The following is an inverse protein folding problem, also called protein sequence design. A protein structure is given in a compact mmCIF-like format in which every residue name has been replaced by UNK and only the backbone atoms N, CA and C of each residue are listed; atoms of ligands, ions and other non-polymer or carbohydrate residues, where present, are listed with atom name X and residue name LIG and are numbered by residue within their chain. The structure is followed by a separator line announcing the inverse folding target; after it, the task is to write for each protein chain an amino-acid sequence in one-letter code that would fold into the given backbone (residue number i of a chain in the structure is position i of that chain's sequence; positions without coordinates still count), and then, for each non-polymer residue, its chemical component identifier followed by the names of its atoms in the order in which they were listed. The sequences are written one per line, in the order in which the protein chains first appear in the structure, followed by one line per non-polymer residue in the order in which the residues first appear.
data_IF_133249860664
#
_entry.id   IF_133249860664
#
_cell.length_a   1.000
_cell.length_b   1.000
_cell.length_c   1.000
_cell.angle_alpha   90.00
_cell.angle_beta   90.00
_cell.angle_gamma   90.00
#
_symmetry.space_group_name_H-M   'P 1'
#
loop_
_entity.id
_entity.type
_entity.pdbx_description
1 polymer ?
#
# COMPACT_ATOMS: atom_id res chain seq x y z
N UNK A 1 28.99 -3.90 4.48
CA UNK A 1 27.84 -4.15 4.49
C UNK A 1 27.33 -4.64 3.28
N UNK A 2 26.04 -5.04 3.34
CA UNK A 2 25.51 -5.56 2.28
C UNK A 2 24.33 -4.31 1.97
N UNK A 3 24.60 -3.67 0.93
CA UNK A 3 23.19 -2.65 0.52
C UNK A 3 21.94 -3.31 0.32
N UNK A 4 20.71 -3.14 0.85
CA UNK A 4 19.77 -3.67 0.87
C UNK A 4 18.97 -2.45 0.13
N UNK A 5 17.81 -3.00 -0.58
CA UNK A 5 17.02 -1.94 -1.28
C UNK A 5 16.44 -1.17 -0.50
N UNK A 6 16.36 -1.47 0.57
CA UNK A 6 15.58 -0.66 1.89
C UNK A 6 16.63 0.35 2.42
N UNK A 7 17.93 0.38 2.52
CA UNK A 7 19.43 1.26 2.63
C UNK A 7 18.59 2.25 1.49
N UNK A 8 19.39 1.78 0.17
CA UNK A 8 19.33 2.06 -1.19
C UNK A 8 18.25 3.26 -1.49
N UNK A 9 16.78 2.99 -0.67
CA UNK A 9 15.78 3.59 -0.72
C UNK A 9 15.29 4.85 0.22
N UNK A 10 15.72 4.25 1.10
CA UNK A 10 15.69 5.15 2.33
C UNK A 10 16.55 6.52 2.39
N UNK A 11 18.10 6.23 1.63
CA UNK A 11 18.96 6.96 1.33
C UNK A 11 18.74 8.00 0.49
N UNK A 12 18.45 7.25 -0.67
CA UNK A 12 17.85 8.13 -1.55
C UNK A 12 16.75 8.86 -1.61
N UNK A 13 15.76 8.85 -0.52
CA UNK A 13 14.81 9.89 -0.37
C UNK A 13 14.73 11.05 0.72
N UNK A 14 15.97 10.34 1.22
CA UNK A 14 16.02 11.25 2.43
C UNK A 14 17.61 12.46 1.52
N UNK A 15 18.18 12.03 1.28
CA UNK A 15 18.76 12.73 -0.36
C UNK A 15 17.78 13.98 -0.83
N UNK A 16 17.05 13.13 -1.15
CA UNK A 16 16.03 14.17 -2.13
C UNK A 16 15.55 14.85 -1.38
N UNK A 17 14.59 14.49 0.01
CA UNK A 17 13.93 15.67 0.53
C UNK A 17 14.53 16.85 1.37
N UNK A 18 15.95 16.43 1.34
CA UNK A 18 17.04 17.36 2.02
C UNK A 18 17.29 18.49 0.65
N UNK A 19 17.38 17.89 -0.48
CA UNK A 19 17.47 18.61 -1.45
C UNK A 19 16.29 19.74 -1.95
N UNK A 20 15.07 19.30 -2.23
CA UNK A 20 13.66 19.24 -2.21
C UNK A 20 13.29 21.22 -0.95
N UNK A 21 13.86 20.64 0.32
CA UNK A 21 13.89 21.50 1.42
C UNK A 21 14.18 22.51 1.15
N UNK A 22 15.61 23.33 0.44
CA UNK A 22 16.69 23.75 0.06
C UNK A 22 16.04 24.54 -1.11
N UNK A 23 15.46 23.84 -2.32
CA UNK A 23 14.87 24.53 -3.47
C UNK A 23 13.31 25.13 -3.08
N UNK A 24 12.35 24.99 -2.08
CA UNK A 24 11.08 25.50 -2.53
C UNK A 24 11.11 26.96 -1.39
N UNK A 25 12.22 27.40 -1.13
CA UNK A 25 12.85 29.18 -0.57
C UNK A 25 12.88 29.27 -1.80
N UNK A 26 13.93 28.77 -2.50
CA UNK A 26 14.24 29.49 -3.95
C UNK A 26 13.26 29.25 -5.49
N UNK A 27 12.00 28.55 -5.64
CA UNK A 27 11.44 28.11 -6.46
C UNK A 27 10.25 29.11 -6.35
N UNK A 28 9.45 28.91 -4.94
CA UNK A 28 8.14 29.88 -4.48
C UNK A 28 7.99 31.13 -3.76
N UNK A 29 8.06 32.06 -4.34
CA UNK A 29 8.05 33.54 -3.86
C UNK A 29 6.75 33.67 -3.07
N UNK A 30 7.22 34.49 -2.22
CA UNK A 30 5.95 34.55 -1.19
C UNK A 30 5.51 36.11 -1.20
N UNK A 31 4.34 36.02 -1.33
CA UNK A 31 4.03 37.25 -1.91
C UNK A 31 3.44 37.91 -0.57
N UNK A 32 2.84 37.65 0.71
CA UNK A 32 2.43 37.51 1.50
C UNK A 32 2.88 37.05 2.87
N UNK A 33 3.49 38.35 3.46
CA UNK A 33 4.34 38.03 4.89
C UNK A 33 3.24 37.56 5.94
N UNK A 34 2.86 36.44 5.65
CA UNK A 34 2.18 35.43 6.49
C UNK A 34 2.68 34.67 7.33
N UNK A 35 2.54 33.83 8.15
CA UNK A 35 2.72 32.60 8.81
C UNK A 35 2.57 31.44 8.27
N UNK A 36 1.48 31.35 7.31
CA UNK A 36 1.09 30.09 6.51
C UNK A 36 0.87 30.96 5.35
N UNK A 37 2.05 30.56 4.30
CA UNK A 37 2.14 30.99 2.98
C UNK A 37 2.04 29.63 2.07
N UNK A 38 2.29 29.64 0.62
CA UNK A 38 2.55 29.17 -0.38
C UNK A 38 2.96 28.13 -0.05
N UNK A 39 4.53 28.57 0.69
CA UNK A 39 5.49 27.34 1.05
C UNK A 39 5.00 26.26 2.03
N UNK A 40 3.82 26.86 2.81
CA UNK A 40 3.57 26.09 3.91
C UNK A 40 3.37 24.32 4.00
N UNK A 41 2.34 24.33 2.94
CA UNK A 41 2.28 22.45 2.70
C UNK A 41 3.40 22.33 1.68
N UNK A 42 4.14 22.81 0.77
CA UNK A 42 4.94 21.75 0.36
C UNK A 42 6.06 21.67 1.30
N UNK A 43 6.45 22.59 2.97
CA UNK A 43 7.12 22.67 3.58
C UNK A 43 6.95 21.26 4.57
N UNK A 44 5.92 21.49 4.80
CA UNK A 44 5.34 20.39 5.82
C UNK A 44 5.43 18.85 4.83
N UNK A 45 4.98 19.01 3.77
CA UNK A 45 5.00 18.06 2.76
C UNK A 45 6.24 17.03 3.12
N UNK A 46 7.30 17.88 2.80
CA UNK A 46 8.97 17.61 2.51
C UNK A 46 9.37 17.16 4.23
N UNK A 47 9.14 17.57 5.07
CA UNK A 47 9.44 17.11 6.63
C UNK A 47 8.69 16.23 7.17
N UNK A 48 7.47 15.78 6.55
CA UNK A 48 7.37 14.66 7.18
C UNK A 48 7.83 13.25 6.16
N UNK A 49 8.35 13.76 4.94
CA UNK A 49 8.90 13.15 3.62
C UNK A 49 10.54 12.51 4.63
N UNK A 50 10.86 13.67 5.08
CA UNK A 50 12.56 13.85 5.65
C UNK A 50 12.08 12.73 6.83
N UNK A 51 11.52 12.68 7.49
CA UNK A 51 11.16 12.40 8.76
C UNK A 51 10.90 10.72 8.59
N UNK A 52 10.06 10.19 7.67
CA UNK A 52 10.06 8.80 7.26
C UNK A 52 11.08 8.38 6.90
N UNK A 53 11.62 9.22 6.27
CA UNK A 53 13.06 8.41 5.14
C UNK A 53 14.26 7.97 6.22
N UNK A 54 14.42 8.68 7.49
CA UNK A 54 15.13 8.87 8.52
C UNK A 54 14.47 7.57 9.51
N UNK A 55 13.71 7.29 9.70
CA UNK A 55 13.35 6.17 10.36
C UNK A 55 13.53 5.24 9.52
N UNK A 56 12.66 4.86 8.00
CA UNK A 56 12.90 3.84 7.83
C UNK A 56 14.70 3.41 7.09
N UNK A 57 15.37 4.33 7.15
CA UNK A 57 17.09 3.93 7.45
C UNK A 57 17.42 3.72 8.50
N UNK A 58 16.99 4.34 9.36
CA UNK A 58 17.76 3.57 10.68
C UNK A 58 16.57 2.46 11.17
N UNK A 59 15.74 2.31 10.66
CA UNK A 59 15.21 0.23 10.90
C UNK A 59 16.28 -0.55 10.52
N UNK A 60 16.57 0.06 8.79
CA UNK A 60 16.97 -1.09 7.74
C UNK A 60 18.22 -1.05 8.38
N UNK A 61 19.37 -0.07 8.95
CA UNK A 61 20.63 -0.49 9.59
C UNK A 61 20.24 -0.92 11.00
N UNK A 62 19.75 -0.76 11.57
CA UNK A 62 19.05 -1.38 12.51
C UNK A 62 18.97 -3.20 12.60
N UNK A 63 17.81 -2.90 11.23
CA UNK A 63 17.62 -4.51 10.86
C UNK A 63 18.82 -5.47 10.41
N UNK A 64 19.82 -4.99 9.93
CA UNK A 64 20.72 -5.72 8.85
C UNK A 64 21.69 -6.02 9.80
N UNK A 65 21.87 -5.68 11.31
CA UNK A 65 22.23 -5.89 12.70
C UNK A 65 21.47 -6.86 13.26
N UNK A 66 20.09 -7.29 13.11
CA UNK A 66 19.99 -8.40 13.74
C UNK A 66 19.82 -9.78 12.55
N UNK A 67 20.05 -9.58 11.25
CA UNK A 67 19.91 -10.76 10.44
C UNK A 67 21.02 -11.10 10.57
N UNK A 68 21.78 -12.22 10.89
CA UNK A 68 22.78 -13.40 10.70
C UNK A 68 21.92 -14.65 11.22
N UNK A 69 20.70 -14.38 11.32
CA UNK A 69 19.67 -16.08 11.43
C UNK A 69 18.68 -15.73 10.63
N UNK A 70 18.76 -16.72 9.58
CA UNK A 70 17.63 -17.22 8.22
C UNK A 70 17.03 -16.06 7.32
N UNK A 71 18.23 -16.09 6.37
CA UNK A 71 17.76 -15.55 5.19
C UNK A 71 17.80 -16.83 3.77
N UNK A 72 17.46 -18.20 3.89
CA UNK A 72 17.08 -19.11 3.07
C UNK A 72 16.26 -19.50 2.31
N UNK A 73 15.33 -19.28 2.35
CA UNK A 73 14.28 -20.01 1.58
C UNK A 73 12.56 -18.90 1.34
N UNK A 74 12.75 -17.73 1.84
CA UNK A 74 11.45 -17.30 2.11
C UNK A 74 11.50 -16.34 0.68
N UNK A 75 12.42 -15.75 -0.26
CA UNK A 75 12.46 -14.88 -1.30
C UNK A 75 10.89 -15.34 -2.31
N UNK A 76 11.78 -16.73 -2.86
CA UNK A 76 10.73 -17.33 -4.24
C UNK A 76 9.41 -17.47 -4.24
N UNK A 77 8.88 -17.96 -2.58
CA UNK A 77 7.51 -18.29 -2.34
C UNK A 77 6.88 -16.84 -2.07
N UNK A 78 7.12 -15.98 -2.23
CA UNK A 78 6.60 -14.57 -1.83
C UNK A 78 6.27 -13.85 -3.43
N UNK A 79 7.11 -14.22 -4.30
CA UNK A 79 7.32 -13.93 -6.23
C UNK A 79 5.92 -14.44 -6.18
N UNK A 80 5.62 -15.77 -5.98
CA UNK A 80 4.72 -16.23 -6.76
C UNK A 80 3.26 -15.94 -6.41
N UNK A 81 3.48 -16.45 -4.94
CA UNK A 81 2.06 -15.62 -4.39
C UNK A 81 1.50 -14.33 -5.01
N UNK A 82 2.19 -13.19 -4.95
CA UNK A 82 2.17 -11.82 -5.59
C UNK A 82 1.70 -12.31 -7.08
N UNK A 83 2.10 -12.95 -7.57
CA UNK A 83 1.52 -13.25 -9.11
C UNK A 83 0.20 -13.93 -8.78
N UNK A 84 0.10 -14.50 -7.95
CA UNK A 84 -1.28 -15.56 -8.42
C UNK A 84 -2.37 -14.61 -7.55
N UNK A 85 -1.94 -13.76 -7.25
CA UNK A 85 -3.16 -12.45 -6.52
C UNK A 85 -3.34 -11.39 -7.65
N UNK A 86 -2.29 -11.05 -8.47
CA UNK A 86 -2.13 -10.41 -9.28
C UNK A 86 -3.38 -11.37 -10.38
N UNK A 87 -2.96 -12.12 -11.01
CA UNK A 87 -4.16 -13.24 -11.56
C UNK A 87 -5.31 -13.36 -10.80
N UNK A 88 -5.33 -13.48 -10.06
CA UNK A 88 -6.86 -13.24 -9.09
C UNK A 88 -7.44 -12.15 -9.50
N UNK A 89 -6.87 -11.17 -9.60
CA UNK A 89 -7.71 -9.67 -9.89
C UNK A 89 -8.14 -9.84 -11.39
N UNK A 90 -7.13 -9.89 -12.08
CA UNK A 90 -7.78 -10.30 -13.35
C UNK A 90 -9.10 -10.69 -13.76
N UNK A 91 -8.77 -12.87 -12.95
CA UNK A 91 -10.14 -13.03 -13.48
C UNK A 91 -11.04 -12.95 -13.06
N UNK A 92 -11.34 -12.17 -11.72
CA UNK A 92 -11.83 -11.55 -10.75
C UNK A 92 -13.13 -10.17 -11.97
N UNK A 93 -11.94 -9.60 -12.65
CA UNK A 93 -12.56 -8.29 -13.66
C UNK A 93 -13.13 -9.09 -14.63
N UNK A 94 -12.89 -10.49 -15.18
CA UNK A 94 -13.47 -11.02 -16.09
C UNK A 94 -15.10 -11.63 -15.41
N UNK A 95 -14.87 -12.60 -14.43
CA UNK A 95 -16.33 -12.78 -13.50
C UNK A 95 -17.23 -12.08 -13.30
N UNK A 96 -16.59 -10.67 -13.19
CA UNK A 96 -17.63 -9.56 -12.83
C UNK A 96 -18.95 -9.17 -13.84
N UNK A 97 -18.38 -9.61 -15.30
CA UNK A 97 -19.25 -9.52 -16.33
C UNK A 97 -20.40 -10.62 -16.41
N UNK A 98 -19.66 -11.99 -16.28
CA UNK A 98 -20.43 -13.27 -16.38
C UNK A 98 -21.60 -13.37 -15.31
N UNK A 99 -21.06 -13.15 -14.06
CA UNK A 99 -21.78 -13.60 -12.51
C UNK A 99 -21.90 -12.81 -11.67
N UNK A 100 -21.69 -11.75 -12.19
CA UNK A 100 -21.88 -10.30 -10.94
C UNK A 100 -21.21 -10.03 -10.04
N UNK A 101 -21.68 -9.15 -9.71
CA UNK A 101 -20.65 -8.49 -8.93
C UNK A 101 -20.55 -9.09 -7.25
N UNK A 102 -21.69 -9.78 -6.67
CA UNK A 102 -21.95 -10.47 -5.67
C UNK A 102 -20.86 -11.79 -5.32
N UNK A 103 -21.39 -12.34 -6.16
CA UNK A 103 -20.77 -13.39 -6.47
C UNK A 103 -19.17 -13.76 -7.09
N UNK A 104 -18.86 -12.52 -7.73
CA UNK A 104 -17.40 -12.93 -8.16
C UNK A 104 -16.31 -12.19 -6.98
N UNK A 105 -16.98 -11.32 -5.99
CA UNK A 105 -16.70 -10.47 -5.20
C UNK A 105 -16.24 -11.49 -4.18
N UNK A 106 -17.34 -12.81 -3.58
CA UNK A 106 -17.02 -13.42 -2.83
C UNK A 106 -16.06 -14.55 -2.82
N UNK A 107 -15.58 -15.22 -3.85
CA UNK A 107 -15.08 -16.16 -4.43
C UNK A 107 -13.74 -14.86 -4.74
N UNK A 108 -13.51 -13.63 -4.77
CA UNK A 108 -12.47 -13.60 -5.21
C UNK A 108 -11.44 -12.96 -3.91
N UNK A 109 -12.95 -12.77 -2.36
CA UNK A 109 -12.11 -12.07 -1.57
C UNK A 109 -11.31 -13.78 -0.70
N UNK A 110 -12.99 -14.98 -0.60
CA UNK A 110 -12.24 -15.86 -0.31
C UNK A 110 -10.88 -16.55 -1.02
N UNK A 111 -10.79 -16.60 -2.28
CA UNK A 111 -9.30 -16.60 -2.90
C UNK A 111 -8.17 -15.90 -2.22
N UNK A 112 -8.67 -14.50 -2.42
CA UNK A 112 -7.29 -14.22 -1.51
C UNK A 112 -7.02 -14.60 -0.10
N UNK A 113 -7.94 -14.57 1.22
CA UNK A 113 -7.67 -14.57 2.10
C UNK A 113 -7.11 -16.70 2.01
N UNK A 114 -7.77 -17.40 1.22
CA UNK A 114 -6.84 -18.74 0.89
C UNK A 114 -5.53 -19.27 0.25
N UNK A 115 -4.89 -18.16 -0.58
CA UNK A 115 -3.79 -17.44 -1.20
C UNK A 115 -3.06 -16.96 0.00
N UNK A 116 -3.10 -16.13 1.12
CA UNK A 116 -2.69 -15.56 1.77
C UNK A 116 -2.38 -16.45 3.20
N UNK A 117 -3.11 -18.18 2.85
CA UNK A 117 -3.12 -18.92 3.47
C UNK A 117 -3.90 -18.62 5.25
N UNK A 118 -4.95 -18.19 5.07
CA UNK A 118 -5.79 -18.05 6.30
C UNK A 118 -6.46 -19.21 6.67
N UNK A 119 -6.26 -19.94 7.39
CA UNK A 119 -7.41 -21.45 7.65
C UNK A 119 -8.72 -21.06 8.25
N UNK A 120 -8.48 -20.28 9.19
CA UNK A 120 -9.82 -19.99 10.48
C UNK A 120 -11.09 -19.74 9.24
N UNK A 121 -12.08 -20.34 8.97
CA UNK A 121 -13.55 -19.60 8.70
C UNK A 121 -14.06 -18.96 8.79
N UNK A 122 -14.40 -18.14 10.15
CA UNK A 122 -14.83 -17.13 10.46
C UNK A 122 -14.56 -15.79 9.50
N UNK A 123 -13.23 -15.82 8.89
CA UNK A 123 -13.21 -14.99 8.37
C UNK A 123 -13.47 -14.80 6.62
N UNK A 124 -13.82 -16.29 6.11
CA UNK A 124 -14.36 -16.49 5.13
C UNK A 124 -16.06 -15.60 5.20
N UNK A 125 -16.54 -16.49 6.39
CA UNK A 125 -17.92 -15.60 6.76
C UNK A 125 -17.99 -14.39 7.05
N UNK A 126 -17.21 -13.73 7.99
CA UNK A 126 -16.75 -11.83 8.07
C UNK A 126 -17.00 -11.31 6.36
N UNK A 127 -15.93 -12.02 5.42
CA UNK A 127 -15.79 -11.67 4.29
C UNK A 127 -17.00 -11.65 3.44
N UNK A 128 -17.29 -12.54 2.95
CA UNK A 128 -18.63 -12.64 2.71
C UNK A 128 -20.07 -11.95 3.00
N UNK A 129 -20.26 -11.53 4.43
CA UNK A 129 -21.17 -11.13 4.94
C UNK A 129 -21.13 -9.73 4.54
N UNK A 130 -19.84 -9.40 4.69
CA UNK A 130 -19.30 -7.94 4.23
C UNK A 130 -20.00 -7.61 2.98
N UNK A 131 -19.20 -8.59 1.68
CA UNK A 131 -20.03 -8.08 0.28
C UNK A 131 -21.47 -8.08 -0.21
N UNK A 132 -22.30 -8.81 0.70
CA UNK A 132 -23.83 -8.75 0.86
C UNK A 132 -24.65 -8.05 1.43
N UNK A 133 -23.90 -7.14 2.26
CA UNK A 133 -24.05 -6.15 2.92
C UNK A 133 -23.77 -4.98 1.86
N UNK A 134 -23.07 -4.96 1.75
CA UNK A 134 -22.52 -3.81 0.27
C UNK A 134 -23.11 -3.59 -0.77
N UNK A 135 -23.73 -4.82 -1.44
CA UNK A 135 -24.47 -5.06 -2.81
C UNK A 135 -25.88 -4.48 -1.80
N UNK A 136 -26.69 -5.23 -1.08
CA UNK A 136 -27.22 -4.87 -0.25
C UNK A 136 -27.48 -2.92 -0.33
N UNK A 137 -26.73 -2.19 0.43
CA UNK A 137 -26.77 -1.15 0.37
C UNK A 137 -26.49 -0.25 -1.02
N UNK A 138 -25.94 -0.95 -1.66
CA UNK A 138 -25.55 -0.10 -2.93
C UNK A 138 -26.81 -0.06 -3.97
N UNK A 139 -27.42 -1.58 -3.75
CA UNK A 139 -28.85 -1.93 -4.30
C UNK A 139 -30.29 -1.41 -3.90
N UNK A 140 -30.36 -0.60 -2.59
CA UNK A 140 -31.46 -0.36 -2.16
C UNK A 140 -31.47 1.43 -1.86
N UNK A 141 -30.13 1.58 -1.15
CA UNK A 141 -29.78 2.92 -0.91
C UNK A 141 -29.54 4.22 -2.34
N UNK A 142 -28.16 3.17 -2.95
CA UNK A 142 -28.15 4.45 -4.01
C UNK A 142 -28.44 3.93 -5.60
N UNK A 143 -29.43 2.70 -5.42
CA UNK A 143 -30.12 2.87 -6.93
C UNK A 143 -29.09 2.29 -7.96
N UNK A 144 -27.86 1.83 -7.51
CA UNK A 144 -26.90 1.43 -8.62
C UNK A 144 -26.74 0.25 -8.81
N UNK A 145 -27.04 -0.03 -10.57
CA UNK A 145 -26.92 -1.05 -11.16
C UNK A 145 -25.47 -1.72 -11.15
N UNK A 146 -25.27 -2.98 -10.23
CA UNK A 146 -23.93 -3.02 -10.17
C UNK A 146 -24.13 -4.15 -11.26
N UNK A 147 -22.94 -4.87 -11.75
CA UNK A 147 -23.10 -5.50 -13.07
C UNK A 147 -23.17 -7.47 -12.30
#
# INVERSE_FOLDING_TARGET
MKLTKEIVGGALFLVLSVAVWFLIPSQIEVITDSRINAQFVPKVITLTLMAFSAINLVRAILSQRNVSMNSGSTKKMDILRVLILFVTFVVYSLLLEFIGFEIATVLAGGGILAIIGIKKWHYYAISTVFVVLVGFIFRTFFYVQLP
#
